data_IF_281233076123
#
_entry.id   IF_281233076123
#
_cell.length_a   1.000
_cell.length_b   1.000
_cell.length_c   1.000
_cell.angle_alpha   90.00
_cell.angle_beta   90.00
_cell.angle_gamma   90.00
#
_symmetry.space_group_name_H-M   'P 1'
#
loop_
_entity.id
_entity.type
_entity.pdbx_description
1 polymer ?
#
# COMPACT_ATOMS: atom_id res chain seq x y z
N UNK A 1 -4.39 -5.67 9.69
CA UNK A 1 -3.37 -5.02 9.44
C UNK A 1 -2.78 -5.17 7.96
N UNK A 2 -2.65 -4.30 7.10
CA UNK A 2 -2.03 -4.61 5.80
C UNK A 2 -0.72 -3.83 4.97
N UNK A 3 0.18 -4.35 4.92
CA UNK A 3 1.59 -3.86 4.18
C UNK A 3 1.64 -3.78 2.93
N UNK A 4 2.22 -2.90 2.44
CA UNK A 4 2.35 -3.20 0.58
C UNK A 4 3.02 -1.63 0.62
N UNK A 5 3.90 -2.09 -1.19
CA UNK A 5 3.97 -0.91 -1.72
C UNK A 5 2.87 -0.04 -2.65
N UNK A 6 1.89 -0.26 -2.81
CA UNK A 6 0.64 0.36 -3.19
C UNK A 6 0.67 1.10 -4.31
N UNK A 7 2.08 0.85 -5.05
CA UNK A 7 2.03 1.99 -6.26
C UNK A 7 1.02 1.27 -7.33
N UNK A 8 0.98 2.23 -8.23
CA UNK A 8 -0.14 2.46 -8.90
C UNK A 8 -1.62 2.01 -8.71
N UNK A 9 -2.04 2.40 -7.26
CA UNK A 9 -3.45 2.01 -6.60
C UNK A 9 -4.22 1.45 -8.03
N UNK A 10 -4.59 -0.25 -7.99
CA UNK A 10 -6.02 -0.35 -8.85
C UNK A 10 -6.74 -1.49 -8.25
N UNK A 11 -7.45 -1.91 -9.22
CA UNK A 11 -8.64 -3.10 -7.87
C UNK A 11 -8.31 -3.94 -7.41
N UNK A 12 -7.42 -4.85 -7.88
CA UNK A 12 -6.21 -5.76 -6.83
C UNK A 12 -5.89 -5.16 -5.45
N UNK A 13 -5.65 -4.02 -5.45
CA UNK A 13 -5.59 -3.29 -4.19
C UNK A 13 -6.46 -3.10 -3.06
N UNK A 14 -7.76 -2.38 -3.72
CA UNK A 14 -8.57 -2.42 -2.97
C UNK A 14 -9.55 -3.48 -2.74
N UNK A 15 -9.56 -4.54 -2.87
CA UNK A 15 -9.76 -5.79 -3.39
C UNK A 15 -9.35 -6.22 -2.04
N UNK A 16 -7.93 -6.39 -2.03
CA UNK A 16 -7.27 -6.50 -0.84
C UNK A 16 -7.58 -5.71 0.38
N UNK A 17 -7.39 -4.95 0.51
CA UNK A 17 -8.18 -3.63 1.22
C UNK A 17 -9.42 -4.29 2.19
N UNK A 18 -10.34 -4.21 1.04
CA UNK A 18 -11.64 -4.38 1.84
C UNK A 18 -11.84 -5.86 2.41
N UNK A 19 -11.09 -6.71 2.23
CA UNK A 19 -10.97 -8.22 2.42
C UNK A 19 -10.86 -8.10 3.94
N UNK A 20 -9.11 -6.98 3.93
CA UNK A 20 -8.07 -6.77 5.24
C UNK A 20 -9.10 -6.26 6.42
N UNK A 21 -10.06 -5.42 5.62
CA UNK A 21 -10.94 -4.22 7.03
C UNK A 21 -12.12 -5.01 7.38
N UNK A 22 -12.75 -6.19 6.39
CA UNK A 22 -13.18 -7.10 6.52
C UNK A 22 -13.51 -7.96 7.84
N UNK A 23 -12.23 -8.27 8.27
CA UNK A 23 -11.76 -9.18 8.86
C UNK A 23 -12.01 -8.27 10.84
N UNK A 24 -12.32 -7.29 10.94
CA UNK A 24 -12.37 -6.93 12.23
C UNK A 24 -12.68 -4.80 11.77
N UNK A 25 -12.42 -4.91 13.35
CA UNK A 25 -13.23 -3.34 13.27
C UNK A 25 -12.28 -2.24 12.90
N UNK A 26 -10.91 -2.24 12.88
CA UNK A 26 -10.04 -1.26 12.78
C UNK A 26 -8.85 -2.28 11.86
N UNK A 27 -8.50 -1.36 10.67
CA UNK A 27 -7.71 -1.73 9.83
C UNK A 27 -6.39 -0.58 9.71
N UNK A 28 -4.99 -1.30 10.01
CA UNK A 28 -4.24 0.12 10.36
C UNK A 28 -3.15 -0.67 8.83
N UNK A 29 -2.74 0.25 7.85
CA UNK A 29 -2.39 0.00 6.68
C UNK A 29 -0.45 0.77 6.37
N UNK A 30 0.17 -0.12 6.54
CA UNK A 30 1.25 0.35 6.22
C UNK A 30 2.21 0.27 5.09
N UNK A 31 2.56 1.51 4.89
CA UNK A 31 2.97 1.96 3.15
C UNK A 31 4.30 1.92 3.48
N UNK A 32 4.59 1.25 1.98
CA UNK A 32 6.56 1.17 1.89
C UNK A 32 7.37 2.26 1.94
N UNK A 33 8.31 2.79 2.25
CA UNK A 33 9.05 4.06 2.02
C UNK A 33 9.74 3.59 0.79
N UNK A 34 10.41 4.73 -0.41
CA UNK A 34 10.56 4.77 -1.46
C UNK A 34 11.80 3.95 -1.51
N UNK A 35 12.72 4.06 -0.28
CA UNK A 35 14.32 3.89 -0.26
C UNK A 35 14.03 2.38 -0.26
N UNK A 36 13.34 1.87 0.97
CA UNK A 36 13.06 0.80 0.90
C UNK A 36 12.75 -0.32 -0.51
N UNK A 37 11.66 0.37 -1.19
CA UNK A 37 11.15 -0.27 -2.29
C UNK A 37 12.31 -0.48 -3.23
N UNK A 38 12.88 0.63 -3.55
CA UNK A 38 13.97 0.63 -4.57
C UNK A 38 15.47 -0.20 -4.52
N UNK A 39 15.45 -0.63 -2.76
CA UNK A 39 16.55 -1.77 -2.54
C UNK A 39 15.93 -3.04 -2.67
N UNK A 40 14.78 -3.20 -2.58
CA UNK A 40 14.71 -4.35 -2.66
C UNK A 40 13.38 -5.19 -3.70
N UNK A 41 12.91 -4.11 -4.92
CA UNK A 41 12.03 -4.57 -5.58
C UNK A 41 12.31 -4.10 -7.24
N UNK A 42 11.69 -2.59 -6.82
CA UNK A 42 11.62 -2.02 -8.13
C UNK A 42 12.02 -0.25 -7.83
N UNK A 43 12.63 0.60 -8.58
CA UNK A 43 12.09 2.05 -8.72
C UNK A 43 10.26 2.46 -8.52
N UNK A 44 9.61 2.72 -7.57
CA UNK A 44 8.38 3.40 -7.39
C UNK A 44 8.46 4.78 -8.70
N UNK A 45 7.03 4.38 -8.93
CA UNK A 45 6.55 5.13 -10.42
C UNK A 45 5.66 6.47 -9.77
N UNK A 46 4.90 5.91 -8.17
CA UNK A 46 4.13 6.88 -7.32
C UNK A 46 5.09 7.21 -6.22
N UNK A 47 5.33 8.75 -5.95
CA UNK A 47 6.00 8.75 -4.80
C UNK A 47 5.57 8.15 -3.20
N UNK A 48 5.89 7.84 -2.33
CA UNK A 48 5.29 7.54 -1.00
C UNK A 48 4.29 8.54 -0.17
N UNK A 49 4.66 9.10 -0.49
CA UNK A 49 3.74 10.75 0.13
C UNK A 49 2.45 10.62 -0.37
N UNK A 50 2.50 9.93 -1.81
CA UNK A 50 1.35 10.44 -2.93
C UNK A 50 0.27 8.85 -2.38
N UNK A 51 1.39 7.39 -2.49
CA UNK A 51 0.65 6.16 -1.75
C UNK A 51 0.04 6.43 -0.70
N UNK A 52 0.88 6.91 0.37
CA UNK A 52 0.43 7.16 1.87
C UNK A 52 -0.93 8.16 1.70
N UNK A 53 -1.65 9.00 0.58
CA UNK A 53 -3.00 9.78 0.25
C UNK A 53 -3.98 9.11 0.31
N UNK A 54 -3.77 7.79 -0.67
CA UNK A 54 -4.54 7.34 -1.51
C UNK A 54 -4.73 6.06 -1.03
N UNK A 55 -4.43 5.29 0.25
CA UNK A 55 -4.32 4.53 1.01
C UNK A 55 -4.76 4.74 2.24
#
# INVERSE_FOLDING_TARGET
>A
MAVGVFDLLHAGHLHYLEQAKALGDHLTVVVAHDDTVRARKHDPVTPMAFRRRLV
#
